data_IF_830124488703
#
_entry.id   IF_830124488703
#
_cell.length_a   1.000
_cell.length_b   1.000
_cell.length_c   1.000
_cell.angle_alpha   90.00
_cell.angle_beta   90.00
_cell.angle_gamma   90.00
#
_symmetry.space_group_name_H-M   'P 1'
#
loop_
_entity.id
_entity.type
_entity.pdbx_description
1 polymer ?
#
# COMPACT_ATOMS: atom_id res chain seq x y z
N UNK A 1 -26.35 57.95 -5.67
CA UNK A 1 -26.59 56.94 -4.45
C UNK A 1 -26.23 55.45 -4.88
N UNK A 2 -24.73 55.11 -5.41
CA UNK A 2 -24.24 53.78 -6.13
C UNK A 2 -24.13 52.64 -4.83
N UNK A 3 -24.89 51.58 -5.78
CA UNK A 3 -24.54 50.41 -4.82
C UNK A 3 -25.04 49.57 -6.19
N UNK A 4 -23.86 48.72 -6.77
CA UNK A 4 -23.65 47.53 -7.35
C UNK A 4 -22.98 46.71 -6.59
N UNK A 5 -23.47 45.30 -6.33
CA UNK A 5 -22.63 44.35 -4.80
C UNK A 5 -23.72 42.95 -5.44
N UNK A 6 -23.06 42.05 -5.97
CA UNK A 6 -23.32 40.82 -5.80
C UNK A 6 -23.02 39.93 -6.88
N UNK A 7 -21.77 40.03 -7.43
CA UNK A 7 -21.05 38.84 -7.44
C UNK A 7 -20.31 37.78 -6.47
N UNK A 8 -21.82 37.14 -6.95
CA UNK A 8 -22.03 35.56 -6.32
C UNK A 8 -20.47 34.71 -6.52
N UNK A 9 -19.16 34.55 -5.82
CA UNK A 9 -18.10 34.31 -5.68
C UNK A 9 -18.50 32.79 -5.50
N UNK A 10 -18.50 31.94 -6.21
CA UNK A 10 -18.59 30.46 -5.64
C UNK A 10 -17.65 30.27 -5.05
N UNK A 11 -17.51 29.41 -3.83
CA UNK A 11 -16.83 29.12 -2.89
C UNK A 11 -15.85 28.04 -3.62
N UNK A 12 -14.59 28.14 -4.11
CA UNK A 12 -13.59 26.72 -3.94
C UNK A 12 -13.53 25.76 -3.35
N UNK A 13 -13.71 25.03 -3.54
CA UNK A 13 -13.60 23.81 -2.50
C UNK A 13 -12.18 23.11 -2.68
N UNK A 14 -11.62 24.27 -1.95
CA UNK A 14 -10.03 23.36 -1.71
C UNK A 14 -10.01 22.55 -0.66
N UNK A 15 -10.33 21.34 -0.74
CA UNK A 15 -9.61 20.65 0.05
C UNK A 15 -8.41 20.10 0.00
N UNK A 16 -7.89 19.68 1.37
CA UNK A 16 -6.41 19.79 2.02
C UNK A 16 -5.73 19.31 0.48
N UNK A 17 -4.73 20.38 -0.32
CA UNK A 17 -3.85 20.15 -1.39
C UNK A 17 -3.12 19.37 -0.50
N UNK A 18 -2.78 17.64 -0.73
CA UNK A 18 -2.57 16.86 -0.49
C UNK A 18 -1.07 17.00 -1.27
N UNK A 19 0.34 16.87 -0.85
CA UNK A 19 1.47 17.07 -1.36
C UNK A 19 1.86 15.73 -2.11
N UNK A 20 0.63 15.60 -3.03
CA UNK A 20 1.07 14.08 -3.80
C UNK A 20 1.97 14.62 -4.71
N UNK A 21 3.65 14.01 -4.93
CA UNK A 21 4.37 14.13 -6.19
C UNK A 21 3.96 13.87 -7.46
N UNK A 22 4.77 14.54 -8.24
CA UNK A 22 4.02 14.27 -10.06
C UNK A 22 5.39 13.15 -10.60
N UNK A 23 4.86 11.82 -11.25
CA UNK A 23 5.96 11.21 -11.77
C UNK A 23 5.65 11.53 -13.08
N UNK A 24 7.59 11.30 -13.59
CA UNK A 24 7.71 11.67 -14.97
C UNK A 24 7.21 10.37 -15.93
N UNK A 25 7.08 9.36 -15.05
CA UNK A 25 6.30 8.28 -15.50
C UNK A 25 4.75 8.18 -15.40
N UNK A 26 4.28 8.48 -16.53
CA UNK A 26 2.44 8.39 -16.76
C UNK A 26 1.95 7.20 -16.15
N UNK A 27 2.20 6.41 -16.36
CA UNK A 27 1.29 4.84 -15.50
C UNK A 27 1.44 4.90 -14.27
N UNK A 28 2.79 5.55 -13.28
CA UNK A 28 3.00 5.34 -12.09
C UNK A 28 2.41 6.72 -11.94
N UNK A 29 2.28 7.97 -12.35
CA UNK A 29 1.51 8.77 -12.11
C UNK A 29 -0.14 8.98 -11.69
N UNK A 30 -0.22 7.90 -12.57
CA UNK A 30 -1.66 7.15 -12.36
C UNK A 30 -2.01 6.39 -11.75
N UNK A 31 -1.17 5.63 -11.39
CA UNK A 31 -1.11 4.62 -9.90
C UNK A 31 -1.19 5.81 -8.56
N UNK A 32 -0.30 6.57 -8.67
CA UNK A 32 -0.42 7.55 -7.78
C UNK A 32 -1.84 8.23 -7.27
N UNK A 33 -2.45 8.32 -8.15
CA UNK A 33 -3.86 9.01 -8.11
C UNK A 33 -5.12 8.56 -7.35
N UNK A 34 -4.69 7.07 -7.43
CA UNK A 34 -5.79 5.85 -7.25
C UNK A 34 -5.01 5.88 -5.12
N UNK A 35 -3.91 6.08 -5.07
CA UNK A 35 -3.15 5.62 -3.68
C UNK A 35 -3.49 6.72 -3.18
N UNK A 36 -3.02 8.11 -3.29
CA UNK A 36 -3.16 9.13 -2.21
C UNK A 36 -4.32 9.47 -1.52
N UNK A 37 -5.56 8.86 -1.43
CA UNK A 37 -6.36 8.36 -1.04
C UNK A 37 -6.05 7.66 0.73
N UNK A 38 -5.24 7.02 0.63
CA UNK A 38 -4.71 5.88 1.44
C UNK A 38 -3.41 5.88 2.04
N UNK A 39 -2.54 6.57 0.91
CA UNK A 39 -1.28 6.30 1.41
C UNK A 39 -0.59 7.52 1.57
N UNK A 40 0.13 7.91 2.37
CA UNK A 40 1.23 9.01 2.45
C UNK A 40 2.16 8.66 0.97
N UNK A 41 2.63 9.65 0.02
CA UNK A 41 3.73 9.03 -0.80
C UNK A 41 5.17 9.25 -1.10
N UNK A 42 6.08 9.03 -1.47
CA UNK A 42 7.43 9.48 -1.75
C UNK A 42 8.00 8.93 -3.17
N UNK A 43 8.73 9.49 -3.53
CA UNK A 43 9.29 9.10 -5.08
C UNK A 43 10.71 9.01 -4.19
N UNK A 44 11.61 8.02 -5.59
CA UNK A 44 12.97 7.81 -5.67
C UNK A 44 13.32 7.18 -4.17
N UNK A 45 12.42 6.30 -3.18
CA UNK A 45 12.36 6.07 -2.21
C UNK A 45 13.96 4.80 -2.39
N UNK A 46 15.22 5.21 -1.39
CA UNK A 46 16.55 3.97 -1.30
C UNK A 46 16.51 3.52 -0.08
N UNK A 47 16.68 2.03 0.09
CA UNK A 47 16.61 1.34 1.29
C UNK A 47 17.43 0.25 1.03
N UNK A 48 18.46 -0.06 1.99
CA UNK A 48 19.48 -1.95 1.44
C UNK A 48 20.13 -2.09 0.34
N UNK A 49 20.25 -0.44 -0.19
CA UNK A 49 20.49 -0.88 -1.58
C UNK A 49 19.72 -0.88 -2.70
N UNK A 50 19.02 -1.14 -2.45
CA UNK A 50 17.38 -1.19 -3.49
C UNK A 50 16.77 0.29 -3.58
N UNK A 51 16.22 0.37 -4.77
CA UNK A 51 15.63 1.73 -5.43
C UNK A 51 14.35 1.08 -5.93
N UNK A 52 13.38 1.90 -4.73
CA UNK A 52 12.03 2.37 -5.71
C UNK A 52 11.77 3.58 -6.23
N UNK A 53 10.85 3.67 -7.32
CA UNK A 53 10.37 4.72 -7.99
C UNK A 53 9.01 5.38 -7.19
N UNK A 54 8.24 4.57 -6.47
CA UNK A 54 7.36 4.61 -5.48
C UNK A 54 7.06 4.24 -4.48
N UNK A 55 7.13 5.19 -2.91
CA UNK A 55 7.21 4.26 -2.03
C UNK A 55 6.08 5.18 -1.14
N UNK A 56 5.10 4.41 -0.62
CA UNK A 56 3.83 4.26 0.01
C UNK A 56 4.28 4.38 1.41
N UNK A 57 3.56 4.93 2.21
CA UNK A 57 3.13 4.66 3.55
C UNK A 57 1.22 4.62 4.41
N UNK A 58 1.23 3.71 5.38
CA UNK A 58 -0.11 3.65 5.63
C UNK A 58 -0.22 3.05 7.06
N UNK A 59 -0.64 4.34 7.98
CA UNK A 59 -0.88 4.07 9.20
C UNK A 59 -2.26 3.40 9.67
N UNK A 60 -2.67 2.63 10.31
CA UNK A 60 -4.25 1.89 10.75
C UNK A 60 -4.19 2.23 12.23
N UNK A 61 -4.47 3.05 12.87
CA UNK A 61 -4.85 2.60 14.32
C UNK A 61 -6.55 2.01 14.56
N UNK A 62 -6.27 1.28 15.33
CA UNK A 62 -7.91 0.92 15.87
C UNK A 62 -7.86 0.72 17.27
N UNK A 63 -8.81 2.05 17.93
CA UNK A 63 -9.53 1.89 18.98
C UNK A 63 -10.54 0.78 19.79
N UNK A 64 -10.19 0.46 21.03
CA UNK A 64 -11.24 -0.90 20.88
C UNK A 64 -11.99 0.21 22.07
N UNK A 65 -12.98 0.74 21.35
CA UNK A 65 -14.20 1.39 22.54
C UNK A 65 -14.96 0.44 22.99
N UNK A 66 -14.46 -0.18 24.75
CA UNK A 66 -15.47 -1.05 25.34
C UNK A 66 -15.80 -0.04 27.09
N UNK A 67 -17.41 0.15 27.04
CA UNK A 67 -18.50 0.88 28.06
C UNK A 67 -17.85 0.33 29.10
N UNK A 68 -16.77 0.57 30.20
CA UNK A 68 -16.56 -0.35 31.45
C UNK A 68 -15.54 0.47 31.95
N UNK A 69 -15.06 1.30 32.81
CA UNK A 69 -14.31 2.11 33.65
C UNK A 69 -12.96 1.23 34.59
N UNK A 70 -13.22 -0.19 34.17
CA UNK A 70 -11.96 -0.58 34.97
C UNK A 70 -11.37 -1.64 33.82
N UNK A 71 -11.02 -1.83 32.26
CA UNK A 71 -10.16 -2.64 31.52
C UNK A 71 -9.33 -1.82 30.69
N UNK A 72 -8.07 -1.54 30.83
CA UNK A 72 -7.07 -0.64 30.00
C UNK A 72 -7.16 -0.74 28.84
N UNK A 73 -6.56 0.22 28.33
CA UNK A 73 -6.71 0.99 26.89
C UNK A 73 -5.63 0.15 26.08
N UNK A 74 -6.28 -0.67 24.73
CA UNK A 74 -5.70 -1.28 23.95
C UNK A 74 -5.25 -0.75 22.37
N UNK A 75 -5.05 0.73 22.56
CA UNK A 75 -4.72 1.02 20.54
C UNK A 75 -4.12 0.05 20.11
N UNK A 76 -4.53 -0.81 19.27
CA UNK A 76 -3.55 -1.47 18.56
C UNK A 76 -3.60 -0.71 16.86
N UNK A 77 -2.08 -0.78 16.69
CA UNK A 77 -1.85 -0.62 15.27
C UNK A 77 -1.23 -1.01 14.08
N UNK A 78 -1.77 -1.02 12.88
CA UNK A 78 -0.62 -1.59 11.52
C UNK A 78 -0.76 -0.74 10.77
N UNK A 79 0.91 -0.87 10.32
CA UNK A 79 1.18 -0.62 9.50
C UNK A 79 1.38 -1.06 7.95
N UNK A 80 1.52 -0.28 7.01
CA UNK A 80 1.63 -0.89 5.81
C UNK A 80 2.70 0.23 4.95
N UNK A 81 3.64 -0.80 4.09
CA UNK A 81 4.37 -0.24 3.11
C UNK A 81 4.89 -1.22 2.18
N UNK A 82 4.38 0.55 0.76
CA UNK A 82 4.28 0.01 -0.44
C UNK A 82 5.43 -0.03 -0.97
N UNK A 83 6.21 -0.34 -2.25
CA UNK A 83 7.21 -0.19 -2.82
C UNK A 83 7.68 -0.68 -4.12
N UNK A 84 7.23 0.01 -4.66
CA UNK A 84 6.99 -0.01 -6.00
C UNK A 84 8.25 0.34 -6.96
N UNK A 85 8.52 -0.26 -8.00
CA UNK A 85 9.22 0.16 -8.94
C UNK A 85 9.47 -0.25 -10.88
N UNK A 86 9.69 0.32 -11.70
CA UNK A 86 9.72 -0.09 -12.46
C UNK A 86 11.14 -1.48 -12.90
N UNK A 87 10.73 -2.43 -13.72
CA UNK A 87 12.22 -3.17 -13.96
C UNK A 87 11.96 -3.50 -15.46
N UNK A 88 13.29 -3.76 -16.24
CA UNK A 88 13.11 -4.41 -17.24
C UNK A 88 12.61 -5.54 -18.29
N UNK A 89 12.88 -6.41 -16.78
CA UNK A 89 12.12 -7.69 -16.93
C UNK A 89 12.21 -8.78 -15.51
N UNK A 90 10.51 -8.59 -14.82
CA UNK A 90 10.52 -9.49 -14.13
C UNK A 90 11.02 -11.06 -14.15
N UNK A 91 11.97 -11.05 -13.17
CA UNK A 91 12.65 -12.27 -12.61
C UNK A 91 12.42 -13.14 -11.44
N UNK A 92 12.27 -14.18 -11.25
CA UNK A 92 12.07 -15.10 -10.27
C UNK A 92 12.83 -14.56 -8.95
N UNK A 93 14.49 -14.44 -9.00
CA UNK A 93 15.26 -13.66 -8.66
C UNK A 93 15.43 -12.51 -7.80
N UNK A 94 14.80 -11.51 -8.92
CA UNK A 94 14.63 -10.34 -8.22
C UNK A 94 13.09 -10.19 -7.34
N UNK A 95 12.17 -10.96 -7.29
CA UNK A 95 11.15 -11.46 -6.72
C UNK A 95 11.86 -11.83 -4.99
N UNK A 96 12.71 -12.72 -5.48
CA UNK A 96 13.49 -13.86 -3.84
C UNK A 96 13.82 -12.49 -3.32
N UNK A 97 14.70 -12.05 -3.92
CA UNK A 97 15.51 -10.62 -3.45
C UNK A 97 14.63 -9.36 -2.23
N UNK A 98 13.31 -9.15 -3.21
CA UNK A 98 12.12 -8.75 -2.75
C UNK A 98 11.71 -9.19 -0.93
N UNK A 99 11.50 -10.31 -1.09
CA UNK A 99 11.05 -10.82 -0.58
C UNK A 99 12.37 -11.19 0.72
N UNK A 100 13.70 -11.48 0.41
CA UNK A 100 14.54 -11.22 1.60
C UNK A 100 14.92 -9.68 2.16
N UNK A 101 14.78 -8.78 1.19
CA UNK A 101 14.53 -6.89 1.91
C UNK A 101 13.77 -6.94 2.81
N UNK A 102 12.36 -7.77 2.35
CA UNK A 102 11.21 -7.57 3.67
C UNK A 102 11.69 -8.24 5.05
N UNK A 103 12.40 -8.86 5.23
CA UNK A 103 13.18 -9.41 6.68
C UNK A 103 14.08 -8.38 6.95
N UNK A 104 14.84 -8.01 5.78
CA UNK A 104 15.86 -6.81 6.40
C UNK A 104 15.17 -5.45 7.02
N UNK A 105 13.93 -5.09 6.47
CA UNK A 105 13.58 -3.99 6.70
C UNK A 105 12.29 -4.42 7.69
N UNK A 106 11.82 -5.34 8.13
CA UNK A 106 11.36 -5.80 9.12
C UNK A 106 12.50 -5.58 10.24
N UNK A 107 13.25 -6.27 10.58
CA UNK A 107 14.39 -5.21 11.92
C UNK A 107 14.47 -4.52 11.92
N UNK A 108 14.46 -3.21 11.05
CA UNK A 108 14.75 -1.35 11.27
C UNK A 108 13.62 -0.97 11.53
N UNK A 109 12.18 -1.18 10.54
CA UNK A 109 10.89 -0.28 10.62
C UNK A 109 10.16 -1.09 11.69
N UNK A 110 10.05 -2.13 12.43
CA UNK A 110 9.21 -2.77 13.23
C UNK A 110 9.73 -2.35 14.79
N UNK A 111 8.97 -1.21 15.45
CA UNK A 111 8.93 -1.34 16.55
C UNK A 111 7.90 -2.12 17.35
N UNK A 112 8.34 -3.46 17.76
CA UNK A 112 7.25 -4.94 17.80
C UNK A 112 7.26 -4.25 19.32
N UNK A 113 5.98 -3.79 19.56
CA UNK A 113 5.19 -3.06 20.97
C UNK A 113 3.83 -4.43 21.48
N UNK A 114 3.49 -4.28 22.23
CA UNK A 114 2.05 -5.14 22.85
C UNK A 114 0.96 -4.36 22.25
N UNK A 115 0.92 -3.15 20.99
CA UNK A 115 -0.08 -2.63 20.77
C UNK A 115 0.14 -2.41 18.86
N UNK A 116 1.23 -3.43 18.83
CA UNK A 116 1.90 -3.75 17.23
C UNK A 116 0.99 -4.97 16.84
N UNK A 117 0.12 -4.82 16.37
CA UNK A 117 -0.74 -5.54 15.31
C UNK A 117 -0.25 -6.76 14.74
N UNK A 118 0.32 -5.86 13.31
CA UNK A 118 1.02 -5.84 12.57
C UNK A 118 1.86 -4.95 11.52
N UNK A 119 2.61 -5.81 10.78
CA UNK A 119 3.22 -4.48 9.53
C UNK A 119 2.59 -5.26 8.06
N UNK A 120 2.50 -4.63 7.07
CA UNK A 120 2.48 -5.25 5.68
C UNK A 120 3.41 -4.58 4.73
N UNK A 121 4.45 -5.58 4.37
CA UNK A 121 5.23 -5.09 2.84
C UNK A 121 4.70 -5.38 1.64
N UNK A 122 4.12 -4.71 1.14
CA UNK A 122 4.21 -4.98 -0.56
C UNK A 122 4.72 -4.46 -1.38
N UNK A 123 5.62 -4.96 -2.28
CA UNK A 123 6.56 -5.29 -3.48
C UNK A 123 6.13 -5.17 -4.42
N UNK A 124 6.26 -4.01 -5.23
CA UNK A 124 5.41 -4.23 -6.93
C UNK A 124 6.44 -3.94 -7.90
N UNK A 125 6.27 -4.80 -9.11
CA UNK A 125 7.43 -4.56 -9.97
C UNK A 125 6.61 -4.08 -11.09
N UNK A 126 6.83 -3.55 -12.10
CA UNK A 126 6.09 -2.89 -12.80
C UNK A 126 7.26 -3.35 -14.40
N UNK A 127 7.12 -4.36 -14.80
CA UNK A 127 7.60 -4.66 -15.91
C UNK A 127 6.93 -5.20 -17.38
N UNK A 128 7.50 -5.22 -18.31
CA UNK A 128 7.04 -5.04 -19.89
C UNK A 128 5.73 -6.76 -20.18
N UNK A 129 6.15 -7.89 -19.26
CA UNK A 129 5.71 -8.74 -19.43
C UNK A 129 5.79 -9.90 -17.90
N UNK A 130 4.95 -11.08 -18.38
CA UNK A 130 5.05 -11.79 -16.45
C UNK A 130 5.37 -13.32 -17.26
N UNK A 131 6.49 -13.40 -17.30
CA UNK A 131 6.90 -14.91 -17.23
C UNK A 131 5.97 -15.80 -16.85
N UNK A 132 5.78 -17.10 -16.86
CA UNK A 132 4.97 -18.19 -16.05
C UNK A 132 5.60 -18.59 -15.29
N UNK A 133 6.82 -18.68 -14.76
CA UNK A 133 7.44 -18.85 -13.76
C UNK A 133 7.60 -17.83 -12.75
N UNK A 134 7.30 -16.87 -12.97
CA UNK A 134 7.26 -15.77 -11.94
C UNK A 134 5.40 -15.58 -11.55
N UNK A 135 4.46 -15.92 -12.50
CA UNK A 135 3.33 -16.25 -11.77
C UNK A 135 3.04 -17.28 -11.19
N UNK A 136 3.59 -18.51 -11.68
CA UNK A 136 3.51 -19.48 -11.02
C UNK A 136 4.24 -19.67 -9.48
N UNK A 137 5.61 -19.05 -9.25
CA UNK A 137 6.10 -18.31 -7.57
C UNK A 137 4.78 -17.31 -6.99
N UNK A 138 4.38 -16.24 -7.47
CA UNK A 138 3.40 -15.43 -6.94
C UNK A 138 2.37 -15.43 -6.78
N UNK A 139 1.66 -16.36 -7.11
CA UNK A 139 0.37 -16.91 -7.18
C UNK A 139 0.19 -17.68 -5.85
N UNK A 140 1.25 -18.31 -5.66
CA UNK A 140 1.42 -19.48 -4.58
C UNK A 140 2.30 -18.63 -3.37
N UNK A 141 3.21 -17.84 -3.36
CA UNK A 141 3.16 -17.30 -2.58
C UNK A 141 2.18 -16.42 -1.21
N UNK A 142 3.03 -17.15 -0.26
CA UNK A 142 2.82 -16.61 0.85
C UNK A 142 3.75 -16.62 2.55
N UNK A 143 3.80 -15.06 2.75
CA UNK A 143 4.64 -15.30 3.70
C UNK A 143 4.39 -14.12 5.21
N UNK A 144 4.24 -14.93 6.28
CA UNK A 144 4.15 -14.62 7.70
C UNK A 144 4.36 -14.92 8.57
N UNK A 145 5.34 -13.63 9.27
CA UNK A 145 6.15 -14.16 10.46
C UNK A 145 6.03 -13.26 11.97
N UNK A 146 5.58 -14.23 12.55
CA UNK A 146 5.36 -13.71 14.28
C UNK A 146 6.46 -13.34 14.81
N UNK A 147 6.01 -11.89 15.48
CA UNK A 147 7.26 -11.29 15.95
C UNK A 147 7.11 -11.64 17.76
N UNK A 148 8.33 -11.83 18.63
CA UNK A 148 8.33 -12.90 19.33
C UNK A 148 7.22 -13.98 20.02
N UNK A 149 6.64 -14.66 18.95
CA UNK A 149 6.02 -15.79 18.77
C UNK A 149 4.51 -15.11 18.93
N UNK A 150 3.76 -13.87 18.17
CA UNK A 150 2.79 -13.31 18.43
C UNK A 150 2.68 -12.33 19.17
N UNK A 151 3.37 -11.85 20.25
CA UNK A 151 3.25 -11.29 21.07
C UNK A 151 3.81 -9.45 20.65
N UNK A 152 4.13 -9.41 20.13
CA UNK A 152 4.50 -8.31 18.67
C UNK A 152 4.02 -8.26 18.07
N UNK A 153 2.84 -8.75 17.43
CA UNK A 153 2.20 -8.63 16.39
C UNK A 153 2.74 -10.00 15.63
N UNK A 154 2.41 -9.31 14.07
CA UNK A 154 3.39 -10.02 12.85
C UNK A 154 3.83 -9.29 12.07
N UNK A 155 4.76 -9.79 10.89
CA UNK A 155 4.53 -9.18 9.38
C UNK A 155 4.40 -9.64 8.59
N UNK A 156 3.34 -9.22 7.63
CA UNK A 156 3.20 -10.46 6.10
C UNK A 156 4.31 -9.55 4.76
N UNK A 157 4.23 -10.77 4.06
CA UNK A 157 4.87 -9.72 2.96
C UNK A 157 3.85 -10.00 1.51
N UNK A 158 3.90 -9.08 0.46
CA UNK A 158 3.22 -9.67 -0.22
C UNK A 158 3.68 -8.91 -1.59
N UNK A 159 3.79 -9.70 -2.60
CA UNK A 159 4.46 -9.45 -3.67
C UNK A 159 3.10 -9.31 -5.03
N UNK A 160 3.35 -7.99 -6.07
CA UNK A 160 2.85 -8.16 -7.08
C UNK A 160 3.24 -7.85 -8.53
N UNK A 161 3.07 -8.24 -9.54
CA UNK A 161 4.44 -7.80 -10.62
C UNK A 161 2.83 -7.41 -11.87
N UNK A 162 3.56 -6.77 -12.47
CA UNK A 162 2.33 -5.64 -13.25
C UNK A 162 2.97 -5.43 -14.93
N UNK A 163 2.15 -5.78 -15.75
CA UNK A 163 2.50 -5.78 -17.17
C UNK A 163 1.59 -4.92 -18.06
N UNK A 164 1.62 -3.42 -17.82
CA UNK A 164 0.36 -2.27 -18.37
C UNK A 164 0.06 -2.67 -19.46
N UNK A 165 1.37 -2.74 -20.25
CA UNK A 165 0.90 -2.71 -21.99
C UNK A 165 0.70 -4.27 -22.10
N UNK A 166 0.42 -5.03 -21.69
CA UNK A 166 -0.06 -6.29 -21.53
C UNK A 166 -1.63 -6.86 -21.08
N UNK A 167 -2.05 -5.37 -20.05
CA UNK A 167 -2.77 -5.44 -19.40
C UNK A 167 -3.00 -6.75 -18.21
N UNK A 168 -1.71 -6.98 -17.72
CA UNK A 168 -1.76 -8.69 -16.74
C UNK A 168 -1.43 -7.91 -15.80
N UNK A 169 -1.58 -8.91 -14.63
CA UNK A 169 -1.19 -8.68 -13.30
C UNK A 169 -0.96 -9.97 -12.74
N UNK A 170 -0.03 -10.15 -11.50
CA UNK A 170 0.10 -11.18 -11.09
C UNK A 170 0.25 -10.71 -9.40
N UNK A 171 -0.77 -11.23 -8.16
CA UNK A 171 -0.31 -10.52 -6.91
C UNK A 171 -0.47 -12.05 -6.34
N UNK A 172 0.40 -12.23 -5.06
CA UNK A 172 0.28 -13.14 -3.94
C UNK A 172 -1.20 -12.99 -3.57
N UNK A 173 -1.57 -13.64 -2.21
CA UNK A 173 -2.58 -14.12 -1.38
C UNK A 173 -2.62 -12.53 -0.78
N UNK A 174 -3.83 -12.18 -0.93
CA UNK A 174 -3.88 -10.70 -0.11
C UNK A 174 -3.54 -9.38 -0.24
N UNK A 175 -2.81 -9.40 -1.45
CA UNK A 175 -2.35 -8.44 -1.69
C UNK A 175 -3.34 -7.19 -2.88
N UNK A 176 -4.22 -6.90 -2.22
CA UNK A 176 -5.38 -5.75 -1.93
C UNK A 176 -5.10 -4.78 -2.87
N UNK A 177 -4.08 -4.22 -2.39
CA UNK A 177 -3.05 -3.08 -3.43
C UNK A 177 -2.87 -3.14 -5.25
N UNK A 178 -3.05 -4.69 -5.39
CA UNK A 178 -3.25 -4.31 -6.73
C UNK A 178 -4.03 -4.05 -7.73
N UNK A 179 -5.09 -3.40 -7.24
CA UNK A 179 -6.21 -3.27 -8.00
C UNK A 179 -5.78 -1.49 -8.05
N UNK A 180 -4.87 -0.75 -7.43
CA UNK A 180 -4.52 0.73 -7.73
C UNK A 180 -3.57 0.69 -8.78
N UNK A 181 -2.66 -1.08 -9.46
CA UNK A 181 -2.35 -1.25 -10.43
C UNK A 181 -3.23 -1.73 -11.72
N UNK A 182 -4.17 -1.87 -11.22
CA UNK A 182 -4.53 -2.69 -12.32
C UNK A 182 -5.86 -1.09 -12.96
N UNK A 183 -4.42 -0.37 -13.97
CA UNK A 183 -5.65 0.99 -14.55
C UNK A 183 -6.92 0.49 -15.48
N UNK A 184 -6.58 -0.53 -16.22
CA UNK A 184 -7.43 -0.86 -17.40
C UNK A 184 -8.60 -1.79 -16.68
N UNK A 185 -8.32 -2.31 -15.68
CA UNK A 185 -9.86 -2.70 -15.20
C UNK A 185 -10.87 -1.53 -14.67
N UNK A 186 -12.03 -1.84 -15.48
CA UNK A 186 -13.27 -0.32 -15.50
C UNK A 186 -13.21 -0.33 -13.62
N UNK A 187 -13.15 1.22 -13.25
CA UNK A 187 -13.95 1.62 -12.05
C UNK A 187 -15.03 1.58 -11.90
N UNK A 188 -15.77 0.85 -12.86
CA UNK A 188 -18.01 1.46 -12.72
C UNK A 188 -18.13 0.69 -11.19
N UNK A 189 -17.18 0.56 -10.36
CA UNK A 189 -18.04 -0.02 -8.83
C UNK A 189 -17.70 1.50 -8.40
N UNK A 190 -18.95 1.77 -8.07
CA UNK A 190 -19.06 3.21 -7.10
C UNK A 190 -17.52 3.72 -6.06
N UNK A 191 -17.39 4.51 -5.99
CA UNK A 191 -16.61 4.90 -4.41
C UNK A 191 -16.89 4.00 -3.54
N UNK A 192 -15.97 3.46 -3.76
CA UNK A 192 -15.65 1.75 -2.61
C UNK A 192 -15.03 2.31 -1.66
N UNK A 193 -15.89 2.16 -0.35
CA UNK A 193 -15.16 2.10 0.84
C UNK A 193 -13.65 1.50 1.11
N UNK A 194 -12.72 2.39 1.23
CA UNK A 194 -11.10 1.99 0.59
C UNK A 194 -10.81 1.23 0.85
N UNK A 195 -9.61 0.19 0.04
CA UNK A 195 -8.83 -0.48 0.48
C UNK A 195 -9.09 -0.52 2.12
N UNK A 196 -8.74 -0.06 3.15
CA UNK A 196 -9.20 0.46 4.43
C UNK A 196 -10.22 -0.41 5.14
N UNK A 197 -11.05 -0.47 4.89
CA UNK A 197 -12.60 -1.33 4.87
C UNK A 197 -12.70 -2.83 4.90
N UNK A 198 -11.39 -3.09 3.68
CA UNK A 198 -11.14 -4.38 3.78
C UNK A 198 -10.03 -4.81 4.94
N UNK A 199 -9.26 -4.21 4.86
CA UNK A 199 -8.17 -4.29 5.75
C UNK A 199 -9.05 -4.59 7.15
N UNK A 200 -9.67 -3.23 7.60
CA UNK A 200 -10.36 -3.49 8.82
C UNK A 200 -11.06 -4.65 9.05
N UNK A 201 -11.50 -5.49 7.95
CA UNK A 201 -12.24 -6.60 8.17
C UNK A 201 -11.74 -8.01 8.13
N UNK A 202 -10.38 -7.56 7.96
CA UNK A 202 -9.24 -8.74 8.30
C UNK A 202 -8.80 -8.66 9.72
N UNK A 203 -8.77 -7.06 10.11
CA UNK A 203 -7.97 -7.25 11.60
C UNK A 203 -9.51 -7.81 12.78
N UNK A 204 -10.50 -8.15 12.31
CA UNK A 204 -11.99 -8.56 13.10
C UNK A 204 -12.17 -10.31 13.08
N UNK A 205 -10.74 -10.49 13.04
CA UNK A 205 -11.01 -12.17 12.66
C UNK A 205 -9.69 -13.10 13.53
#
# INVERSE_FOLDING_TARGET
MDRPGSGEGRPDSDGPATDVPDWEDEYLDRVSDRLMYNYDLEKDHRVDGESFDLFGTMHIETQKQFLHRSINFANHYMDEYLLARRTSRATLAEVERLVDLADTLSEEWIDGSEEHQGTEFTFVLVAPDITDDVRSFVNRFSRRKLLKYGYHGHYEVHLVVVAPDDEDVVASEHADVARAFTLWQDSSLEPTPGLLTRVLRRLSR
#
